data_IF_857681293273
#
_entry.id   IF_857681293273
#
_cell.length_a   1.000
_cell.length_b   1.000
_cell.length_c   1.000
_cell.angle_alpha   90.00
_cell.angle_beta   90.00
_cell.angle_gamma   90.00
#
_symmetry.space_group_name_H-M   'P 1'
#
loop_
_entity.id
_entity.type
_entity.pdbx_description
1 polymer ?
#
# COMPACT_ATOMS: atom_id res chain seq x y z
N UNK A 1 4.78 -11.79 -8.37
CA UNK A 1 3.41 -12.73 -7.40
C UNK A 1 3.74 -10.84 -6.42
N UNK A 2 2.22 -10.43 -6.02
CA UNK A 2 1.99 -9.35 -5.09
C UNK A 2 2.89 -9.18 -3.85
N UNK A 3 3.13 -10.44 -3.21
CA UNK A 3 4.46 -10.34 -2.01
C UNK A 3 5.95 -10.95 -2.23
N UNK A 4 6.71 -11.07 -1.53
CA UNK A 4 7.91 -11.71 -1.87
C UNK A 4 7.96 -13.14 -0.83
N UNK A 5 7.88 -13.92 -1.70
CA UNK A 5 8.00 -15.18 -1.52
C UNK A 5 8.50 -15.97 0.41
N UNK A 6 9.51 -15.16 0.24
CA UNK A 6 10.52 -15.61 1.79
C UNK A 6 10.09 -14.87 2.66
N UNK A 7 9.37 -13.79 2.55
CA UNK A 7 8.55 -13.37 3.89
C UNK A 7 7.17 -13.48 4.03
N UNK A 8 6.58 -14.55 3.09
CA UNK A 8 4.77 -14.64 3.47
C UNK A 8 4.40 -15.50 4.29
N UNK A 9 4.13 -15.42 5.26
CA UNK A 9 3.89 -16.30 6.43
C UNK A 9 2.46 -16.52 6.83
N UNK A 10 2.01 -17.34 6.99
CA UNK A 10 0.63 -17.48 7.77
C UNK A 10 0.59 -16.89 9.17
N UNK A 11 -0.58 -16.47 9.16
CA UNK A 11 -0.85 -15.78 10.38
C UNK A 11 -1.77 -16.87 11.19
N UNK A 12 -1.33 -17.32 12.76
CA UNK A 12 -2.13 -17.88 13.03
C UNK A 12 -2.04 -17.41 15.19
N UNK A 13 -3.17 -17.16 15.61
CA UNK A 13 -4.56 -17.09 14.54
C UNK A 13 -4.73 -15.75 13.34
N UNK A 14 -5.20 -15.98 12.54
CA UNK A 14 -5.77 -14.59 12.04
C UNK A 14 -6.00 -13.52 12.43
N UNK A 15 -5.63 -12.71 11.77
CA UNK A 15 -5.68 -10.88 12.43
C UNK A 15 -6.75 -10.59 12.19
N UNK A 16 -7.53 -10.00 12.45
CA UNK A 16 -8.55 -8.87 12.76
C UNK A 16 -8.21 -7.14 12.16
N UNK A 17 -8.86 -7.19 11.05
CA UNK A 17 -8.72 -5.78 10.51
C UNK A 17 -10.09 -4.98 10.26
N UNK A 18 -10.12 -3.85 10.94
CA UNK A 18 -11.15 -2.79 10.91
C UNK A 18 -11.11 -1.52 9.45
N UNK A 19 -12.03 -1.88 8.72
CA UNK A 19 -12.60 -0.64 7.43
C UNK A 19 -12.58 0.47 8.14
N UNK A 20 -12.62 1.34 7.26
CA UNK A 20 -13.17 2.83 7.18
C UNK A 20 -14.83 3.03 7.75
N UNK A 21 -15.29 1.55 7.10
CA UNK A 21 -16.59 1.74 7.11
C UNK A 21 -17.34 1.10 8.74
N UNK A 22 -16.26 0.76 9.48
CA UNK A 22 -16.39 -0.13 10.52
C UNK A 22 -16.68 -1.71 10.76
N UNK A 23 -16.35 -2.04 9.31
CA UNK A 23 -17.05 -3.80 9.25
C UNK A 23 -15.69 -4.26 9.75
N UNK A 24 -15.09 -5.52 9.61
CA UNK A 24 -14.06 -6.59 10.11
C UNK A 24 -14.12 -7.21 9.08
N UNK A 25 -13.05 -7.41 8.44
CA UNK A 25 -11.79 -8.89 7.77
C UNK A 25 -10.52 -9.34 8.44
N UNK A 26 -10.50 -11.05 7.89
CA UNK A 26 -9.46 -11.16 8.81
C UNK A 26 -8.28 -11.08 8.06
N UNK A 27 -7.17 -11.02 8.61
CA UNK A 27 -5.79 -11.32 7.56
C UNK A 27 -5.20 -12.34 8.08
N UNK A 28 -5.14 -13.69 7.16
CA UNK A 28 -4.81 -14.88 6.73
C UNK A 28 -3.13 -14.89 6.60
N UNK A 29 -2.26 -14.36 6.24
CA UNK A 29 -0.98 -13.91 6.00
C UNK A 29 -0.50 -12.30 6.57
N UNK A 30 1.06 -12.49 6.68
CA UNK A 30 1.30 -11.24 6.58
C UNK A 30 2.64 -11.81 5.50
N UNK A 31 3.38 -10.56 4.93
CA UNK A 31 4.54 -10.42 4.58
C UNK A 31 5.31 -9.21 3.68
N UNK A 32 5.96 -9.15 2.62
CA UNK A 32 6.35 -7.95 1.84
C UNK A 32 5.59 -7.78 0.67
N UNK A 33 5.18 -6.09 0.55
CA UNK A 33 4.97 -6.40 -0.61
C UNK A 33 5.87 -5.21 -1.36
N UNK A 34 5.92 -5.49 -2.38
CA UNK A 34 7.34 -4.91 -3.78
C UNK A 34 6.22 -4.46 -4.76
N UNK A 35 6.34 -2.92 -4.86
CA UNK A 35 5.26 -2.59 -5.87
C UNK A 35 6.74 -1.48 -6.81
N UNK A 36 6.56 -1.94 -8.24
CA UNK A 36 7.40 -0.53 -8.99
C UNK A 36 6.34 0.54 -8.85
N UNK A 37 6.24 1.71 -8.75
CA UNK A 37 5.50 2.77 -8.85
C UNK A 37 5.81 4.01 -10.01
N UNK A 38 4.86 4.20 -10.92
CA UNK A 38 5.54 5.40 -12.05
C UNK A 38 5.47 6.50 -11.50
N UNK A 39 6.42 7.17 -11.26
CA UNK A 39 5.88 8.63 -11.38
C UNK A 39 6.68 9.33 -12.70
N UNK A 40 7.06 10.88 -12.51
CA UNK A 40 7.08 12.05 -13.79
C UNK A 40 8.72 11.81 -13.91
N UNK A 41 9.29 11.39 -13.00
CA UNK A 41 10.83 10.99 -12.85
C UNK A 41 11.23 9.68 -13.23
N UNK A 42 10.31 8.58 -13.71
CA UNK A 42 10.44 7.20 -14.03
C UNK A 42 9.93 6.49 -12.72
N UNK A 43 10.12 5.04 -12.74
CA UNK A 43 9.68 3.71 -11.89
C UNK A 43 10.71 4.09 -10.52
N UNK A 44 10.13 3.95 -9.81
CA UNK A 44 10.56 3.59 -8.30
C UNK A 44 9.77 2.74 -7.31
N UNK A 45 10.88 1.45 -6.81
CA UNK A 45 10.48 0.56 -5.97
C UNK A 45 10.21 0.72 -5.02
N UNK A 46 8.85 0.33 -4.35
CA UNK A 46 8.58 0.37 -2.72
C UNK A 46 8.10 -0.70 -2.39
N UNK A 47 8.77 -1.23 -0.98
CA UNK A 47 9.10 -1.95 -0.24
C UNK A 47 7.98 -2.31 1.00
N UNK A 48 6.84 -2.36 0.68
CA UNK A 48 6.28 -2.39 2.15
C UNK A 48 6.32 -3.86 3.13
N UNK A 49 6.80 -3.60 4.17
CA UNK A 49 6.78 -4.90 5.12
C UNK A 49 5.59 -4.89 6.04
N UNK A 50 5.36 -5.93 6.62
CA UNK A 50 4.49 -6.27 7.20
C UNK A 50 3.27 -6.16 6.32
N UNK A 51 2.88 -6.04 5.84
CA UNK A 51 1.39 -5.77 5.15
C UNK A 51 0.41 -7.23 5.35
N UNK A 52 -0.65 -6.58 5.29
CA UNK A 52 -1.59 -8.14 5.78
C UNK A 52 -2.52 -8.60 4.20
N UNK A 53 -2.31 -9.97 4.31
CA UNK A 53 -3.09 -10.68 3.09
C UNK A 53 -4.54 -10.72 3.66
N UNK A 54 -5.47 -10.02 2.95
CA UNK A 54 -6.53 -10.11 2.99
C UNK A 54 -7.55 -11.27 2.32
N UNK A 55 -7.57 -12.55 2.61
CA UNK A 55 -8.21 -13.20 1.49
C UNK A 55 -9.55 -13.05 0.31
N UNK A 56 -10.14 -12.14 0.91
CA UNK A 56 -12.03 -12.08 0.96
C UNK A 56 -11.56 -10.28 0.42
N UNK A 57 -10.23 -9.74 -0.26
CA UNK A 57 -10.31 -8.51 -0.78
C UNK A 57 -9.84 -8.56 -2.45
N UNK A 58 -10.76 -8.30 -3.31
CA UNK A 58 -10.96 -7.90 -4.45
C UNK A 58 -9.75 -7.16 -4.83
N UNK A 59 -8.74 -5.90 -3.82
CA UNK A 59 -8.51 -4.78 -4.34
C UNK A 59 -7.17 -4.66 -3.03
N UNK A 60 -5.56 -4.35 -3.46
CA UNK A 60 -4.76 -4.21 -2.51
C UNK A 60 -5.19 -2.54 -1.79
N UNK A 61 -5.03 -2.70 -0.41
CA UNK A 61 -5.41 -1.09 0.26
C UNK A 61 -4.18 -0.78 1.01
N UNK A 62 -3.50 0.43 0.15
CA UNK A 62 -2.45 1.05 1.31
C UNK A 62 -3.05 2.25 2.38
N UNK A 63 -2.55 1.38 3.46
CA UNK A 63 -2.32 1.88 4.96
C UNK A 63 -1.58 3.47 4.48
N UNK A 64 -2.15 4.54 4.58
CA UNK A 64 -1.66 6.29 4.75
C UNK A 64 -0.73 5.74 6.13
N UNK A 65 -1.20 5.79 6.75
CA UNK A 65 -0.81 5.58 8.40
C UNK A 65 0.41 4.27 8.37
N UNK A 66 0.64 3.53 8.07
CA UNK A 66 1.80 2.79 7.40
C UNK A 66 2.96 3.23 6.38
N UNK A 67 2.35 4.15 5.52
CA UNK A 67 2.99 5.11 4.75
C UNK A 67 3.68 6.03 5.35
N UNK A 68 3.09 6.62 6.50
CA UNK A 68 3.40 7.67 7.41
C UNK A 68 4.31 6.89 8.25
N UNK A 69 4.37 5.92 8.89
CA UNK A 69 5.73 5.73 9.94
C UNK A 69 6.38 5.16 9.23
N UNK A 70 7.08 5.12 8.07
CA UNK A 70 8.14 5.08 7.27
C UNK A 70 8.45 6.36 6.42
N UNK A 71 8.36 6.78 7.30
CA UNK A 71 8.97 8.71 6.82
C UNK A 71 8.49 8.92 5.60
N UNK A 72 7.42 8.89 5.06
CA UNK A 72 6.88 9.23 3.74
C UNK A 72 5.36 9.65 4.18
N UNK A 73 5.19 11.03 3.36
CA UNK A 73 3.61 11.76 3.37
C UNK A 73 2.84 11.87 2.13
N UNK A 74 1.93 11.69 2.49
CA UNK A 74 0.39 11.44 1.73
C UNK A 74 -0.08 13.16 1.21
N UNK A 75 0.28 13.76 0.18
CA UNK A 75 -0.39 14.75 -0.15
C UNK A 75 -1.68 14.65 -1.40
N UNK A 76 -2.61 14.82 -0.41
CA UNK A 76 -3.78 14.71 -1.64
C UNK A 76 -4.60 15.94 -1.90
N UNK A 77 -4.71 16.28 -3.20
CA UNK A 77 -5.05 17.52 -4.25
C UNK A 77 -6.09 16.97 -5.21
N UNK A 78 -7.37 17.87 -4.78
CA UNK A 78 -8.52 17.44 -5.56
C UNK A 78 -8.67 15.53 -6.39
N UNK A 79 -8.15 15.50 -7.30
CA UNK A 79 -8.08 14.33 -7.73
C UNK A 79 -6.84 13.01 -7.95
N UNK A 80 -6.15 14.01 -7.41
CA UNK A 80 -4.49 13.30 -7.42
C UNK A 80 -4.32 13.26 -5.73
N UNK A 81 -3.26 11.89 -6.04
CA UNK A 81 -2.24 11.91 -5.01
C UNK A 81 -1.30 11.59 -4.79
N UNK A 82 -0.04 11.99 -4.42
CA UNK A 82 1.27 12.12 -3.99
C UNK A 82 1.72 11.80 -3.04
N UNK A 83 2.80 10.66 -2.97
CA UNK A 83 3.06 10.07 -1.80
C UNK A 83 4.72 10.89 -1.79
N UNK A 84 5.23 11.26 -0.81
CA UNK A 84 6.48 11.67 -0.84
C UNK A 84 7.66 11.06 0.45
N UNK A 85 8.88 10.89 0.10
CA UNK A 85 9.65 11.02 0.77
C UNK A 85 9.85 12.38 1.96
N UNK A 86 9.64 12.10 3.17
CA UNK A 86 9.55 13.21 3.90
C UNK A 86 11.00 13.80 3.86
N UNK A 87 11.83 13.72 3.96
CA UNK A 87 13.28 13.84 3.79
C UNK A 87 14.03 14.71 2.21
N UNK A 88 13.88 13.42 1.47
CA UNK A 88 14.38 13.97 0.23
C UNK A 88 13.33 14.65 -1.25
N UNK A 89 12.19 14.78 -0.09
CA UNK A 89 10.89 15.45 -0.96
C UNK A 89 10.54 14.90 -1.99
N UNK A 90 11.00 13.70 -2.11
CA UNK A 90 10.90 12.74 -3.76
C UNK A 90 9.96 12.23 -3.54
N UNK A 91 8.70 12.34 -5.16
CA UNK A 91 7.77 11.44 -4.95
C UNK A 91 8.15 10.00 -5.52
N UNK A 92 7.50 9.13 -4.49
CA UNK A 92 7.72 7.68 -4.70
C UNK A 92 6.79 7.25 -5.27
N UNK A 93 5.65 7.62 -5.23
CA UNK A 93 3.99 6.79 -5.65
C UNK A 93 3.02 8.46 -6.16
N UNK A 94 2.59 8.00 -6.80
CA UNK A 94 1.34 8.41 -7.48
C UNK A 94 -0.09 7.98 -7.81
N UNK A 95 -0.78 8.63 -7.84
CA UNK A 95 -2.30 7.69 -7.87
C UNK A 95 -3.55 9.05 -7.92
N UNK A 96 -4.14 8.25 -8.28
CA UNK A 96 -5.20 9.33 -9.67
C UNK A 96 -6.98 8.66 -8.54
N UNK A 97 -7.45 9.48 -8.49
CA UNK A 97 -8.89 9.53 -8.17
C UNK A 97 -9.58 8.81 -9.13
N UNK A 98 -10.36 7.11 -8.42
CA UNK A 98 -11.56 6.57 -9.65
C UNK A 98 -12.69 5.69 -8.91
N UNK A 99 -13.81 6.73 -8.65
CA UNK A 99 -14.86 5.73 -8.33
C UNK A 99 -14.28 5.34 -6.30
N UNK A 100 -14.23 6.78 -5.93
CA UNK A 100 -13.95 7.41 -4.48
C UNK A 100 -12.42 6.35 -3.88
N UNK A 101 -11.47 5.65 -4.20
CA UNK A 101 -10.61 5.54 -3.92
C UNK A 101 -9.49 5.97 -5.06
N UNK A 102 -8.34 6.55 -4.47
CA UNK A 102 -6.99 6.36 -5.21
C UNK A 102 -6.32 5.44 -5.89
N UNK A 103 -6.64 5.29 -7.11
CA UNK A 103 -5.69 4.38 -7.70
C UNK A 103 -4.13 4.70 -7.93
N UNK A 104 -3.56 3.58 -6.98
CA UNK A 104 -2.47 3.92 -7.14
C UNK A 104 -1.67 3.64 -8.32
N UNK A 105 -0.54 4.65 -9.19
CA UNK A 105 -0.10 4.13 -10.58
C UNK A 105 1.16 2.92 -10.11
N UNK A 106 0.93 1.41 -10.32
CA UNK A 106 1.93 0.93 -9.57
C UNK A 106 1.92 -0.49 -10.47
N UNK A 107 2.76 -1.07 -10.82
CA UNK A 107 2.68 -2.72 -10.66
C UNK A 107 3.08 -3.79 -10.09
N UNK A 108 2.85 -4.69 -9.29
CA UNK A 108 4.16 -5.87 -8.30
C UNK A 108 5.34 -5.67 -9.50
N UNK A 109 6.25 -6.32 -8.30
CA UNK A 109 7.48 -6.36 -8.64
C UNK A 109 7.74 -8.04 -8.79
#
# INVERSE_FOLDING_TARGET
SLFETSSFKLLDPPRRVRLGDNSVCDATHIGTLRLSCKTSKGYTDLSIRKTLFVPTFNVTLLSVHQLASRGLSSHFVENECKVRHNRSKQVVLTASHHQGLYHVNCQPL
#
